data_IF_235766617101
#
_entry.id   IF_235766617101
#
_cell.length_a   1.000
_cell.length_b   1.000
_cell.length_c   1.000
_cell.angle_alpha   90.00
_cell.angle_beta   90.00
_cell.angle_gamma   90.00
#
_symmetry.space_group_name_H-M   'P 1'
#
loop_
_entity.id
_entity.type
_entity.pdbx_description
1 polymer ?
#
# COMPACT_ATOMS: atom_id res chain seq x y z
N UNK A 1 21.31 -13.50 -14.41
CA UNK A 1 22.61 -13.39 -14.86
C UNK A 1 23.57 -12.60 -14.00
N UNK A 2 24.68 -12.67 -13.17
CA UNK A 2 24.82 -11.96 -12.20
C UNK A 2 25.88 -10.97 -12.90
N UNK A 3 25.65 -9.88 -11.43
CA UNK A 3 25.84 -8.37 -11.80
C UNK A 3 27.85 -8.31 -12.49
N UNK A 4 28.19 -7.72 -13.31
CA UNK A 4 29.24 -7.76 -13.49
C UNK A 4 29.97 -6.35 -12.01
N UNK A 5 30.69 -6.81 -11.27
CA UNK A 5 31.32 -5.42 -10.39
C UNK A 5 31.54 -4.63 -10.65
N UNK A 6 32.30 -4.28 -12.30
CA UNK A 6 32.29 -3.26 -12.84
C UNK A 6 30.65 -2.10 -12.77
N UNK A 7 30.06 -2.62 -13.83
CA UNK A 7 28.60 -2.10 -13.64
C UNK A 7 28.11 -1.92 -12.01
N UNK A 8 28.20 -2.77 -11.16
CA UNK A 8 27.90 -2.41 -9.58
C UNK A 8 28.62 -1.29 -9.14
N UNK A 9 30.01 -1.16 -9.17
CA UNK A 9 30.77 0.27 -8.86
C UNK A 9 30.55 0.98 -9.62
N UNK A 10 30.23 0.94 -11.12
CA UNK A 10 29.48 2.40 -11.53
C UNK A 10 27.98 2.71 -10.81
N UNK A 11 27.23 1.88 -10.49
CA UNK A 11 26.23 2.01 -9.61
C UNK A 11 25.82 2.38 -8.41
N UNK A 12 27.06 2.04 -7.70
CA UNK A 12 27.31 2.46 -6.43
C UNK A 12 27.90 4.17 -6.39
N UNK A 13 29.01 4.32 -7.39
CA UNK A 13 29.93 5.33 -7.96
C UNK A 13 28.60 6.44 -8.25
N UNK A 14 27.43 6.39 -9.06
CA UNK A 14 26.50 7.02 -9.24
C UNK A 14 25.43 7.50 -8.11
N UNK A 15 25.26 6.89 -7.35
CA UNK A 15 24.44 6.91 -6.11
C UNK A 15 24.88 7.54 -5.01
N UNK A 16 26.58 7.38 -4.78
CA UNK A 16 27.22 8.43 -3.52
C UNK A 16 27.27 9.93 -4.42
N UNK A 17 27.45 9.90 -5.92
CA UNK A 17 28.00 11.07 -6.60
C UNK A 17 25.93 12.08 -6.54
N UNK A 18 25.45 11.61 -6.07
CA UNK A 18 24.09 11.65 -6.34
C UNK A 18 23.43 11.90 -5.00
N UNK A 19 24.00 12.03 -3.77
CA UNK A 19 23.55 11.13 -2.33
C UNK A 19 22.42 11.92 -1.87
N UNK A 20 22.50 13.23 -2.12
CA UNK A 20 22.09 14.62 -1.33
C UNK A 20 20.71 15.06 -2.29
N UNK A 21 20.87 14.28 -3.19
CA UNK A 21 19.65 14.75 -4.35
C UNK A 21 19.28 13.36 -4.65
N UNK A 22 18.81 12.76 -4.01
CA UNK A 22 18.22 11.28 -4.39
C UNK A 22 17.14 11.02 -3.06
N UNK A 23 16.26 11.35 -3.45
CA UNK A 23 14.68 10.85 -2.43
C UNK A 23 14.37 9.95 -2.46
N UNK A 24 14.39 9.27 -3.82
CA UNK A 24 14.06 7.89 -4.29
C UNK A 24 14.65 6.90 -4.78
N UNK A 25 14.55 5.82 -4.49
CA UNK A 25 15.37 4.66 -5.04
C UNK A 25 14.46 3.77 -5.18
N UNK A 26 14.35 3.14 -6.98
CA UNK A 26 13.53 1.71 -7.37
C UNK A 26 14.48 1.21 -7.41
N UNK A 27 14.60 0.01 -7.37
CA UNK A 27 15.06 -1.22 -7.90
C UNK A 27 14.15 -2.36 -8.22
N UNK A 28 14.45 -2.59 -9.59
CA UNK A 28 13.61 -3.64 -10.75
C UNK A 28 14.34 -4.63 -10.54
N UNK A 29 15.52 -5.43 -9.50
CA UNK A 29 16.11 -6.45 -9.99
C UNK A 29 16.43 -7.10 -8.55
N UNK A 30 16.55 -8.63 -8.45
CA UNK A 30 16.25 -8.97 -7.16
C UNK A 30 17.98 -9.70 -7.12
N UNK A 31 18.57 -9.16 -5.43
CA UNK A 31 19.31 -9.85 -4.83
C UNK A 31 20.27 -8.53 -5.30
N UNK A 32 19.92 -7.10 -6.56
CA UNK A 32 20.63 -5.67 -6.34
C UNK A 32 20.89 -5.35 -5.13
N UNK A 33 20.16 -5.08 -4.35
CA UNK A 33 19.85 -4.74 -2.78
C UNK A 33 21.43 -4.62 -1.71
N UNK A 34 21.32 -6.05 -1.99
CA UNK A 34 22.76 -6.55 -0.95
C UNK A 34 24.08 -5.65 -1.29
N UNK A 35 24.12 -5.67 -2.99
CA UNK A 35 25.20 -4.92 -3.52
C UNK A 35 25.07 -3.46 -3.50
N UNK A 36 24.25 -2.74 -3.08
CA UNK A 36 23.70 -1.33 -3.19
C UNK A 36 24.20 -0.62 -1.77
N UNK A 37 23.43 -1.30 -0.94
CA UNK A 37 23.28 -0.73 0.25
C UNK A 37 23.66 0.53 1.15
N UNK A 38 25.11 -0.56 1.08
CA UNK A 38 25.98 1.12 1.00
C UNK A 38 26.82 1.95 0.64
N UNK A 39 26.17 2.52 -0.64
CA UNK A 39 25.83 3.23 -1.97
C UNK A 39 24.47 4.17 -1.75
N UNK A 40 23.64 3.50 -0.73
CA UNK A 40 22.00 4.27 -0.65
C UNK A 40 22.46 5.48 0.79
N UNK A 41 21.87 6.32 0.27
CA UNK A 41 21.87 8.05 1.08
C UNK A 41 21.45 7.32 1.84
N UNK A 42 22.17 7.89 3.03
CA UNK A 42 21.21 7.66 4.85
C UNK A 42 20.02 8.32 5.31
N UNK A 43 19.68 9.61 4.38
CA UNK A 43 18.59 10.42 4.30
C UNK A 43 17.65 10.32 3.29
N UNK A 44 17.75 8.83 2.71
CA UNK A 44 16.85 8.20 1.45
C UNK A 44 15.58 7.99 2.18
N UNK A 45 14.61 8.81 1.46
CA UNK A 45 13.08 8.80 1.91
C UNK A 45 12.44 7.45 1.53
N UNK A 46 12.54 7.33 0.26
CA UNK A 46 11.55 6.23 -0.40
C UNK A 46 12.91 5.49 -1.13
N UNK A 47 12.07 3.77 -0.40
CA UNK A 47 12.56 2.47 -1.55
C UNK A 47 11.60 1.93 -2.16
N UNK A 48 11.71 1.80 -2.85
CA UNK A 48 10.67 1.11 -3.88
C UNK A 48 11.84 -0.59 -4.24
N UNK A 49 10.96 -1.58 -4.14
CA UNK A 49 11.35 -2.96 -4.64
C UNK A 49 10.10 -3.05 -5.85
N UNK A 50 10.38 -3.55 -6.85
CA UNK A 50 9.70 -4.14 -7.92
C UNK A 50 10.16 -5.75 -8.26
N UNK A 51 9.32 -6.76 -8.55
CA UNK A 51 9.57 -7.84 -8.81
C UNK A 51 10.11 -8.96 -7.61
N UNK A 52 10.27 -8.35 -6.33
CA UNK A 52 10.88 -8.87 -5.24
C UNK A 52 10.63 -10.06 -5.10
N UNK A 53 11.85 -10.93 -5.61
CA UNK A 53 12.19 -12.02 -4.89
C UNK A 53 13.06 -12.42 -4.27
N UNK A 54 13.41 -12.60 -2.92
CA UNK A 54 14.37 -12.28 -2.11
C UNK A 54 15.20 -13.84 -2.28
N UNK A 55 16.64 -13.58 -2.60
CA UNK A 55 17.35 -14.88 -2.55
C UNK A 55 17.25 -15.64 -1.32
N UNK A 56 17.69 -17.04 -1.10
CA UNK A 56 17.54 -17.75 -0.12
C UNK A 56 18.53 -17.29 1.06
N UNK A 57 19.19 -16.20 0.90
CA UNK A 57 20.13 -15.95 1.73
C UNK A 57 19.91 -14.30 2.28
N UNK A 58 20.19 -14.24 3.85
CA UNK A 58 19.79 -13.25 4.69
C UNK A 58 20.20 -12.03 4.37
N UNK A 59 21.05 -11.68 3.03
CA UNK A 59 21.79 -10.29 2.74
C UNK A 59 21.10 -9.46 2.34
N UNK A 60 19.62 -9.81 1.83
CA UNK A 60 18.58 -8.32 1.23
C UNK A 60 18.17 -7.75 2.54
N UNK A 61 17.58 -8.52 3.73
CA UNK A 61 16.70 -8.04 4.90
C UNK A 61 18.01 -7.27 5.79
N UNK A 62 19.41 -7.93 6.19
CA UNK A 62 20.40 -7.29 6.18
C UNK A 62 20.93 -5.89 5.54
N UNK A 63 20.62 -5.66 4.29
CA UNK A 63 21.02 -4.67 3.83
C UNK A 63 19.43 -3.37 3.76
N UNK A 64 18.24 -4.01 3.88
CA UNK A 64 17.16 -3.36 4.28
C UNK A 64 17.62 -2.53 5.76
N UNK A 65 17.99 -3.78 6.75
CA UNK A 65 18.25 -3.08 8.24
C UNK A 65 19.65 -1.94 7.56
N UNK A 66 20.12 -1.55 7.00
CA UNK A 66 21.15 -0.58 6.80
C UNK A 66 20.73 0.42 5.86
N UNK A 67 19.35 0.32 5.51
CA UNK A 67 18.95 1.75 5.47
C UNK A 67 17.98 2.48 6.36
N UNK A 68 18.52 3.00 6.89
CA UNK A 68 18.43 4.10 8.56
C UNK A 68 17.80 4.79 7.91
N UNK A 69 16.74 5.86 8.37
CA UNK A 69 16.23 6.92 8.46
C UNK A 69 14.61 7.02 7.23
N UNK A 70 14.62 5.80 6.58
CA UNK A 70 13.54 5.86 5.27
C UNK A 70 12.31 5.63 6.35
N UNK A 71 11.77 6.73 5.38
CA UNK A 71 10.18 7.02 5.16
C UNK A 71 9.10 6.10 4.66
N UNK A 72 9.63 5.91 3.53
CA UNK A 72 8.28 5.04 2.34
C UNK A 72 9.27 4.08 1.69
N UNK A 73 8.32 2.48 1.86
CA UNK A 73 8.60 1.23 1.43
C UNK A 73 7.81 0.74 1.08
N UNK A 74 7.91 0.87 -0.44
CA UNK A 74 7.32 -0.05 -1.62
C UNK A 74 7.89 -1.34 -2.02
N UNK A 75 6.80 -2.28 -1.60
CA UNK A 75 7.44 -3.90 -2.38
C UNK A 75 6.64 -4.70 -2.87
N UNK A 76 6.99 -4.86 -3.72
CA UNK A 76 5.87 -5.77 -5.06
C UNK A 76 6.67 -7.14 -5.51
N UNK A 77 5.99 -8.02 -4.93
CA UNK A 77 6.68 -9.43 -5.15
C UNK A 77 5.40 -10.72 -6.59
N UNK A 78 6.31 -10.87 -7.16
CA UNK A 78 5.42 -11.97 -8.56
C UNK A 78 5.14 -13.18 -8.31
N UNK A 79 5.95 -14.00 -6.96
CA UNK A 79 5.98 -15.52 -6.73
C UNK A 79 5.06 -16.11 -6.01
N UNK A 80 4.66 -17.07 -6.58
CA UNK A 80 3.96 -17.90 -5.72
C UNK A 80 4.49 -19.30 -4.89
N UNK A 81 5.83 -18.65 -4.84
CA UNK A 81 6.68 -19.98 -4.41
C UNK A 81 7.33 -20.17 -2.55
N UNK A 82 7.53 -21.19 -2.86
CA UNK A 82 7.87 -21.68 -1.00
C UNK A 82 8.54 -20.70 -0.62
N UNK A 83 9.96 -19.72 -1.12
CA UNK A 83 10.75 -19.03 -0.62
C UNK A 83 9.66 -17.59 -0.56
N UNK A 84 9.11 -17.44 -0.69
CA UNK A 84 7.98 -16.60 -0.07
C UNK A 84 8.05 -16.59 1.28
N UNK A 85 7.64 -17.67 2.05
CA UNK A 85 7.84 -17.91 3.55
C UNK A 85 8.79 -17.13 4.17
N UNK A 86 9.91 -17.50 3.56
CA UNK A 86 11.46 -17.36 4.45
C UNK A 86 11.48 -15.39 4.23
N UNK A 87 11.19 -15.27 2.94
CA UNK A 87 10.82 -13.85 2.40
C UNK A 87 9.85 -12.79 3.58
N UNK A 88 8.99 -13.70 3.86
CA UNK A 88 7.93 -13.18 4.75
C UNK A 88 8.38 -12.87 5.80
N UNK A 89 9.05 -13.92 6.67
CA UNK A 89 9.79 -13.95 8.20
C UNK A 89 10.66 -12.85 8.29
N UNK A 90 11.90 -12.95 7.09
CA UNK A 90 12.58 -11.76 7.11
C UNK A 90 11.99 -10.09 6.98
N UNK A 91 10.92 -10.21 6.23
CA UNK A 91 10.22 -8.94 5.95
C UNK A 91 9.77 -8.46 7.37
N UNK A 92 8.99 -9.55 8.30
CA UNK A 92 8.32 -9.15 9.40
C UNK A 92 9.30 -8.33 10.34
N UNK A 93 10.65 -9.17 10.61
CA UNK A 93 11.55 -9.22 11.19
C UNK A 93 12.03 -7.57 11.13
N UNK A 94 11.88 -6.80 10.07
CA UNK A 94 12.36 -5.67 9.59
C UNK A 94 11.53 -4.64 9.99
N UNK A 95 10.47 -5.14 9.63
CA UNK A 95 9.01 -4.23 9.56
C UNK A 95 8.45 -4.07 11.36
N UNK A 96 9.27 -5.23 12.54
CA UNK A 96 9.27 -5.53 13.85
C UNK A 96 9.89 -4.26 14.28
N UNK A 97 11.40 -3.92 14.06
CA UNK A 97 11.90 -3.03 13.96
C UNK A 97 11.53 -1.42 14.70
N UNK A 98 11.32 -0.91 15.30
CA UNK A 98 11.00 0.33 15.42
C UNK A 98 12.07 1.62 14.63
N UNK A 99 10.85 1.87 13.85
CA UNK A 99 11.82 3.09 12.62
C UNK A 99 10.77 4.00 12.26
N UNK A 100 11.23 5.28 11.68
CA UNK A 100 10.76 6.27 10.77
C UNK A 100 9.26 6.05 9.50
N UNK A 101 9.46 4.48 9.66
CA UNK A 101 8.53 4.55 8.16
C UNK A 101 6.92 4.85 8.83
N UNK A 102 6.69 5.95 7.59
CA UNK A 102 5.75 6.24 7.99
C UNK A 102 4.57 6.12 6.58
N UNK A 103 5.23 5.77 5.41
CA UNK A 103 4.36 4.60 4.40
C UNK A 103 4.62 3.49 3.97
N UNK A 104 3.99 2.53 3.65
CA UNK A 104 4.01 0.98 3.58
C UNK A 104 3.15 0.23 2.39
N UNK A 105 4.10 0.16 1.29
CA UNK A 105 3.00 -0.07 0.33
C UNK A 105 3.17 -1.64 -0.34
N UNK A 106 2.72 -2.58 0.19
CA UNK A 106 2.64 -4.01 -0.28
C UNK A 106 2.15 -4.64 -1.18
N UNK A 107 2.42 -4.89 -2.59
CA UNK A 107 1.81 -5.22 -3.64
C UNK A 107 1.96 -6.64 -4.19
N UNK A 108 1.03 -7.44 -4.08
CA UNK A 108 0.80 -9.24 -4.26
C UNK A 108 1.37 -9.72 -3.19
N UNK A 109 1.52 -9.17 -2.04
CA UNK A 109 2.35 -9.49 -0.89
C UNK A 109 1.36 -10.50 0.26
N UNK A 110 2.01 -11.61 -0.15
CA UNK A 110 1.16 -12.93 0.78
C UNK A 110 1.21 -12.45 2.23
N UNK A 111 0.44 -12.25 2.65
CA UNK A 111 0.68 -12.23 4.33
C UNK A 111 -0.06 -13.16 5.30
N UNK A 112 0.70 -14.26 5.26
CA UNK A 112 0.53 -15.29 5.97
C UNK A 112 0.50 -14.74 7.71
N UNK A 113 -0.73 -14.83 8.28
CA UNK A 113 -0.81 -14.50 9.76
C UNK A 113 0.45 -13.83 10.35
N UNK A 114 0.66 -12.97 9.78
CA UNK A 114 1.46 -11.52 10.34
C UNK A 114 0.41 -10.88 11.15
N UNK A 115 1.30 -10.48 12.51
CA UNK A 115 0.57 -9.15 13.07
C UNK A 115 1.62 -7.82 12.71
N UNK A 116 1.14 -7.46 11.17
CA UNK A 116 1.80 -6.59 10.39
C UNK A 116 2.91 -5.27 11.87
N UNK A 117 4.05 -5.30 11.41
CA UNK A 117 4.96 -4.70 12.43
C UNK A 117 4.51 -5.08 13.69
N UNK A 118 4.23 -5.68 14.44
CA UNK A 118 3.61 -5.99 15.95
C UNK A 118 3.94 -5.31 16.64
N UNK A 119 3.77 -3.36 16.53
CA UNK A 119 4.01 -2.67 17.07
C UNK A 119 4.86 -1.93 16.71
N UNK A 120 5.69 -2.39 15.79
CA UNK A 120 7.17 -1.79 15.44
C UNK A 120 6.82 -0.58 14.61
N UNK A 121 6.02 -0.54 13.64
CA UNK A 121 5.42 0.12 12.94
C UNK A 121 4.77 1.71 13.43
N UNK A 122 4.96 2.09 14.47
CA UNK A 122 4.64 3.04 15.17
C UNK A 122 4.29 4.34 14.75
N UNK A 123 5.20 4.86 13.37
CA UNK A 123 5.44 6.07 12.72
C UNK A 123 4.20 6.13 11.46
N UNK A 124 3.72 4.83 11.59
CA UNK A 124 3.21 4.81 10.23
C UNK A 124 1.92 4.80 9.67
N UNK A 125 1.99 6.00 8.71
CA UNK A 125 0.35 6.39 8.70
C UNK A 125 -0.07 6.20 7.55
N UNK A 126 0.19 5.60 6.54
CA UNK A 126 -0.32 5.04 5.10
C UNK A 126 0.02 3.80 4.87
N UNK A 127 -0.79 3.55 4.26
CA UNK A 127 -0.59 1.40 4.27
C UNK A 127 -1.43 1.26 2.97
N UNK A 128 -0.49 0.71 1.93
CA UNK A 128 -1.45 0.37 0.84
C UNK A 128 -1.10 -0.94 0.89
N UNK A 129 -2.27 -1.83 0.39
CA UNK A 129 -2.31 -3.55 0.36
C UNK A 129 -3.18 -3.91 -0.99
N UNK A 130 -1.84 -3.91 -2.24
CA UNK A 130 -2.48 -4.46 -3.23
C UNK A 130 -2.44 -6.12 -3.73
N UNK A 131 -3.53 -6.44 -4.47
CA UNK A 131 -3.09 -8.15 -4.44
C UNK A 131 -2.90 -8.77 -3.32
N UNK A 132 -3.01 -7.94 -1.78
CA UNK A 132 -3.15 -9.19 -0.22
C UNK A 132 -4.21 -10.01 -0.25
N UNK A 133 -3.42 -10.83 0.93
CA UNK A 133 -4.59 -11.37 1.63
C UNK A 133 -5.21 -10.56 2.76
N UNK A 134 -6.24 -10.62 2.69
CA UNK A 134 -7.08 -9.69 3.45
C UNK A 134 -7.79 -10.54 5.44
N UNK A 135 -7.46 -11.77 5.34
CA UNK A 135 -7.92 -12.84 6.19
C UNK A 135 -7.80 -12.07 7.88
N UNK A 136 -6.31 -11.34 7.82
CA UNK A 136 -6.01 -11.45 9.16
C UNK A 136 -5.66 -9.57 8.88
N UNK A 137 -6.72 -8.93 8.31
CA UNK A 137 -6.38 -7.47 8.14
C UNK A 137 -6.37 -6.73 9.50
N UNK A 138 -7.79 -7.45 10.36
CA UNK A 138 -8.11 -6.71 11.40
C UNK A 138 -6.91 -6.44 12.60
N UNK A 139 -6.43 -7.69 12.73
CA UNK A 139 -5.14 -7.71 13.61
C UNK A 139 -4.05 -7.26 13.06
N UNK A 140 -3.57 -7.20 12.14
CA UNK A 140 -2.42 -6.14 11.69
C UNK A 140 -3.14 -4.64 12.05
N UNK A 141 -4.17 -3.97 11.73
CA UNK A 141 -4.67 -2.53 11.72
C UNK A 141 -4.41 -2.43 13.17
N UNK A 142 -4.44 -3.34 14.05
CA UNK A 142 -4.99 -2.83 15.63
C UNK A 142 -3.41 -2.85 15.68
N UNK A 143 -2.26 -3.06 15.32
CA UNK A 143 -0.76 -2.87 16.15
C UNK A 143 -0.66 -1.20 15.43
N UNK A 144 -1.31 -0.59 14.39
CA UNK A 144 -0.89 1.13 13.73
C UNK A 144 -1.54 1.96 14.54
N UNK A 145 -1.22 2.26 15.47
CA UNK A 145 -2.06 3.25 16.12
C UNK A 145 -1.74 4.70 15.73
N UNK A 146 -1.19 4.93 14.71
CA UNK A 146 -1.14 6.34 14.08
C UNK A 146 -1.69 6.47 12.66
N UNK A 147 -1.89 4.93 11.89
CA UNK A 147 -2.64 5.35 10.84
C UNK A 147 -3.75 6.03 10.30
N UNK A 148 -3.72 6.29 9.77
CA UNK A 148 -4.40 7.87 8.65
C UNK A 148 -4.95 7.28 7.27
N UNK A 149 -4.00 6.57 6.56
CA UNK A 149 -4.67 6.69 5.70
C UNK A 149 -4.58 5.28 5.08
N UNK A 150 -5.49 4.21 4.67
CA UNK A 150 -5.60 2.75 4.58
C UNK A 150 -5.89 2.59 2.96
N UNK A 151 -5.41 2.27 2.23
CA UNK A 151 -5.41 1.96 0.43
C UNK A 151 -5.60 0.25 -0.01
N UNK A 152 -6.52 -0.25 -0.22
CA UNK A 152 -6.75 -1.48 -0.08
C UNK A 152 -7.38 -1.64 -1.88
N UNK A 153 -6.31 -2.52 -2.71
CA UNK A 153 -6.73 -2.92 -4.10
C UNK A 153 -6.83 -4.04 -4.36
N UNK A 154 -8.07 -4.98 -3.91
CA UNK A 154 -7.86 -6.28 -3.54
C UNK A 154 -7.87 -7.30 -4.78
N UNK A 155 -7.14 -8.21 -4.79
CA UNK A 155 -7.32 -9.43 -6.58
C UNK A 155 -8.41 -9.40 -7.37
N UNK A 156 -9.78 -9.86 -6.45
CA UNK A 156 -10.99 -10.43 -6.73
C UNK A 156 -11.79 -10.12 -5.92
N UNK A 157 -13.33 -10.48 -6.15
CA UNK A 157 -14.28 -9.92 -5.15
C UNK A 157 -14.42 -11.31 -3.82
N UNK A 158 -13.34 -10.84 -2.93
CA UNK A 158 -13.38 -11.27 -1.58
C UNK A 158 -14.64 -10.62 -0.47
N UNK A 159 -15.12 -11.12 0.45
CA UNK A 159 -15.90 -10.44 1.30
C UNK A 159 -15.14 -8.75 1.86
N UNK A 160 -14.16 -7.81 0.96
CA UNK A 160 -14.09 -6.86 1.64
C UNK A 160 -15.35 -6.32 2.98
N UNK A 161 -16.25 -6.48 2.66
CA UNK A 161 -17.43 -6.24 3.46
C UNK A 161 -17.89 -6.40 5.17
N UNK A 162 -17.02 -7.44 5.02
CA UNK A 162 -16.96 -8.29 6.57
C UNK A 162 -15.81 -7.59 7.29
N UNK A 163 -14.99 -7.37 6.29
CA UNK A 163 -13.90 -6.40 7.32
C UNK A 163 -13.95 -5.21 7.55
N UNK A 164 -14.39 -4.60 6.87
CA UNK A 164 -15.24 -3.30 7.17
C UNK A 164 -16.53 -2.70 8.12
N UNK A 165 -17.27 -4.15 8.19
CA UNK A 165 -17.74 -4.12 9.03
C UNK A 165 -17.25 -4.16 10.60
N UNK A 166 -15.97 -5.17 10.52
CA UNK A 166 -15.47 -5.03 11.95
C UNK A 166 -14.37 -3.98 12.31
N UNK A 167 -14.19 -3.52 11.33
CA UNK A 167 -13.33 -1.96 11.66
C UNK A 167 -14.45 -1.21 12.50
N UNK A 168 -13.81 -1.46 13.84
CA UNK A 168 -14.42 0.01 14.63
C UNK A 168 -13.63 0.81 14.79
N UNK A 169 -14.00 1.84 15.37
CA UNK A 169 -13.44 3.05 15.83
C UNK A 169 -12.06 2.57 16.72
N UNK A 170 -12.54 1.65 17.89
CA UNK A 170 -11.15 1.00 18.80
C UNK A 170 -9.99 0.20 18.17
N UNK A 171 -9.88 0.07 17.10
CA UNK A 171 -8.85 -0.58 16.01
C UNK A 171 -8.05 0.28 15.50
N UNK A 172 -8.78 1.32 14.95
CA UNK A 172 -7.72 2.22 14.16
C UNK A 172 -8.47 4.01 14.75
N UNK A 173 -7.97 4.37 16.00
CA UNK A 173 -8.62 6.06 16.10
C UNK A 173 -8.18 7.23 15.03
N UNK A 174 -6.98 6.53 14.73
CA UNK A 174 -6.45 7.91 13.79
C UNK A 174 -7.06 7.90 12.15
N UNK A 175 -7.93 6.41 12.11
CA UNK A 175 -8.23 6.73 10.91
C UNK A 175 -8.77 7.68 10.01
N UNK A 176 -8.85 8.40 8.81
CA UNK A 176 -9.00 9.44 8.43
C UNK A 176 -9.75 9.33 6.20
N UNK A 177 -8.54 8.49 6.05
CA UNK A 177 -8.59 8.58 4.76
C UNK A 177 -8.62 6.12 4.38
N UNK A 178 -9.77 6.15 3.38
CA UNK A 178 -10.17 4.87 2.95
C UNK A 178 -10.17 5.13 1.55
N UNK A 179 -9.65 4.17 1.11
CA UNK A 179 -9.72 4.28 -0.43
C UNK A 179 -9.67 2.28 -0.15
N UNK A 180 -10.38 2.18 -1.57
CA UNK A 180 -11.18 0.75 -1.88
C UNK A 180 -11.16 0.85 -3.41
N UNK A 181 -9.98 0.47 -4.09
CA UNK A 181 -10.18 0.36 -5.53
C UNK A 181 -10.18 -0.95 -5.75
N UNK A 182 -11.53 -1.09 -6.55
CA UNK A 182 -11.41 -3.01 -7.35
C UNK A 182 -10.74 -3.13 -8.65
N UNK A 183 -10.58 -3.92 -8.67
CA UNK A 183 -9.78 -4.72 -9.80
C UNK A 183 -11.27 -4.58 -10.86
N UNK A 184 -11.52 -3.59 -11.50
CA UNK A 184 -12.22 -3.96 -12.78
C UNK A 184 -11.83 -4.66 -13.77
N UNK A 185 -11.68 -5.84 -14.14
CA UNK A 185 -11.17 -6.65 -14.96
C UNK A 185 -11.97 -5.97 -16.36
N UNK A 186 -11.28 -4.86 -16.79
CA UNK A 186 -11.38 -4.38 -18.05
C UNK A 186 -11.72 -5.63 -19.51
N UNK A 187 -11.37 -6.42 -18.93
CA UNK A 187 -11.05 -7.80 -20.28
C UNK A 187 -12.63 -8.45 -19.77
N UNK A 188 -13.59 -7.67 -19.71
CA UNK A 188 -14.85 -8.16 -19.99
C UNK A 188 -14.90 -9.26 -21.18
N UNK A 189 -14.65 -10.09 -21.53
CA UNK A 189 -14.58 -11.06 -22.04
C UNK A 189 -15.10 -12.77 -21.51
N UNK A 190 -13.94 -12.44 -20.44
CA UNK A 190 -13.71 -13.71 -20.18
C UNK A 190 -14.71 -14.00 -18.99
N UNK A 191 -16.21 -14.72 -18.84
CA UNK A 191 -16.97 -15.97 -18.46
C UNK A 191 -17.08 -15.50 -16.57
N UNK A 192 -17.32 -14.08 -16.37
CA UNK A 192 -17.15 -14.08 -15.25
C UNK A 192 -18.82 -14.46 -15.25
N UNK A 193 -19.14 -15.57 -14.02
CA UNK A 193 -20.80 -16.09 -13.87
C UNK A 193 -21.57 -14.75 -13.57
N UNK A 194 -22.68 -14.47 -14.21
CA UNK A 194 -23.62 -12.73 -14.30
C UNK A 194 -23.99 -12.99 -13.16
N UNK A 195 -24.15 -13.88 -11.57
CA UNK A 195 -24.71 -13.56 -10.29
C UNK A 195 -23.92 -12.84 -9.58
N UNK A 196 -23.06 -13.20 -9.47
CA UNK A 196 -22.76 -12.82 -7.59
C UNK A 196 -21.59 -11.15 -7.73
N UNK A 197 -21.32 -10.53 -8.83
CA UNK A 197 -20.39 -9.29 -9.02
C UNK A 197 -21.36 -8.36 -8.45
N UNK A 198 -22.68 -7.99 -9.00
CA UNK A 198 -23.60 -6.74 -8.99
C UNK A 198 -24.17 -6.46 -7.80
N UNK A 199 -23.80 -8.25 -6.83
CA UNK A 199 -24.67 -7.92 -5.50
C UNK A 199 -23.79 -7.43 -4.10
N UNK A 200 -22.66 -7.34 -4.57
CA UNK A 200 -21.46 -7.25 -3.87
C UNK A 200 -20.64 -5.89 -3.82
N UNK A 201 -21.13 -4.87 -4.77
CA UNK A 201 -20.76 -3.72 -4.97
C UNK A 201 -21.65 -2.72 -4.01
N UNK A 202 -22.96 -2.65 -4.01
CA UNK A 202 -23.78 -2.08 -2.91
C UNK A 202 -23.29 -2.31 -1.61
N UNK A 203 -23.44 -3.63 -1.18
CA UNK A 203 -22.65 -3.85 0.30
C UNK A 203 -21.07 -3.51 0.69
N UNK A 204 -20.20 -3.29 -0.07
CA UNK A 204 -19.55 -2.81 0.22
C UNK A 204 -19.68 -1.24 0.38
N UNK A 205 -20.75 -0.58 -0.78
CA UNK A 205 -20.45 0.82 -0.12
C UNK A 205 -21.56 1.03 0.82
N UNK A 206 -22.60 -0.22 1.60
CA UNK A 206 -23.40 0.07 2.69
C UNK A 206 -22.03 0.00 3.72
N UNK A 207 -21.32 -0.57 3.46
CA UNK A 207 -20.35 -0.93 4.46
C UNK A 207 -19.22 0.32 4.56
N UNK A 208 -18.96 0.99 3.57
CA UNK A 208 -17.91 2.19 3.21
C UNK A 208 -18.87 3.50 4.10
N UNK A 209 -19.53 3.25 3.70
CA UNK A 209 -21.01 4.75 4.56
C UNK A 209 -21.23 4.48 5.94
N UNK A 210 -21.28 2.93 6.49
CA UNK A 210 -21.95 3.00 7.68
C UNK A 210 -20.07 3.15 8.34
N UNK A 211 -19.00 2.96 7.91
CA UNK A 211 -17.62 2.83 8.40
C UNK A 211 -17.59 4.41 8.53
N UNK A 212 -17.80 5.16 7.54
CA UNK A 212 -18.23 6.97 7.68
C UNK A 212 -18.71 7.38 8.75
N UNK A 213 -20.05 6.72 9.04
CA UNK A 213 -20.93 6.91 10.13
C UNK A 213 -20.55 6.64 11.42
N UNK A 214 -19.92 5.74 11.39
CA UNK A 214 -19.46 5.50 13.03
C UNK A 214 -18.18 5.71 13.65
N UNK A 215 -17.19 6.31 12.67
CA UNK A 215 -16.17 7.01 12.98
C UNK A 215 -16.41 7.90 14.03
N UNK A 216 -15.24 8.28 15.03
CA UNK A 216 -14.87 8.84 16.25
C UNK A 216 -14.96 10.72 15.37
N UNK A 217 -13.41 10.55 14.60
CA UNK A 217 -12.68 11.71 13.80
C UNK A 217 -13.50 11.42 12.28
N UNK A 218 -13.67 12.62 12.00
CA UNK A 218 -13.66 13.17 10.33
C UNK A 218 -13.02 11.86 9.58
N UNK A 219 -14.04 10.87 8.63
CA UNK A 219 -13.43 9.73 8.04
C UNK A 219 -13.87 10.13 6.36
N UNK A 220 -12.86 10.07 5.90
CA UNK A 220 -13.37 9.65 3.71
C UNK A 220 -13.26 8.73 3.72
N UNK A 221 -14.48 8.26 2.95
CA UNK A 221 -14.16 6.63 2.20
C UNK A 221 -14.62 7.08 0.64
N UNK A 222 -13.40 6.53 -0.21
CA UNK A 222 -13.71 6.43 -1.59
C UNK A 222 -13.68 4.96 -1.73
N UNK A 223 -14.77 4.73 -2.75
CA UNK A 223 -14.47 3.77 -3.85
C UNK A 223 -14.39 3.77 -4.79
N UNK A 224 -13.22 2.81 -5.74
CA UNK A 224 -12.27 3.01 -6.95
C UNK A 224 -11.84 4.53 -6.70
N UNK A 225 -12.29 5.13 -7.89
CA UNK A 225 -12.08 6.71 -7.55
C UNK A 225 -13.30 7.74 -7.73
N UNK A 226 -14.55 7.44 -8.11
CA UNK A 226 -15.41 7.84 -8.32
C UNK A 226 -16.58 8.06 -7.35
N UNK A 227 -16.76 7.17 -6.31
CA UNK A 227 -17.62 7.86 -5.27
C UNK A 227 -16.68 7.71 -3.98
N UNK A 228 -16.96 9.03 -3.25
CA UNK A 228 -16.68 9.45 -2.43
C UNK A 228 -17.95 9.59 -1.29
N UNK A 229 -17.39 9.12 0.18
CA UNK A 229 -18.79 9.15 1.56
C UNK A 229 -17.69 10.12 2.30
N UNK A 230 -18.56 10.78 2.94
CA UNK A 230 -18.13 11.62 3.88
C UNK A 230 -19.14 12.30 4.66
N UNK A 231 -19.01 12.56 6.13
CA UNK A 231 -19.87 13.23 6.85
C UNK A 231 -19.93 14.89 6.79
N UNK A 232 -19.52 16.01 5.88
CA UNK A 232 -19.61 17.38 5.94
C UNK A 232 -20.84 17.71 4.68
N UNK A 233 -21.15 18.69 4.70
CA UNK A 233 -21.92 19.10 3.25
C UNK A 233 -21.13 18.88 1.81
N UNK A 234 -21.78 18.75 0.79
CA UNK A 234 -20.90 18.78 -0.21
C UNK A 234 -20.21 19.49 -0.79
N UNK A 235 -20.67 20.68 -1.00
CA UNK A 235 -20.26 22.53 -0.84
C UNK A 235 -19.14 22.69 -0.26
N UNK A 236 -18.52 21.84 1.14
CA UNK A 236 -17.40 21.84 2.07
C UNK A 236 -16.25 21.02 0.94
N UNK A 237 -16.05 20.38 0.05
CA UNK A 237 -15.50 19.60 -0.28
C UNK A 237 -14.15 20.28 -1.17
N UNK A 238 -14.68 20.95 -1.72
CA UNK A 238 -13.33 21.98 -2.65
C UNK A 238 -12.17 22.55 -1.14
N UNK A 239 -12.56 22.93 -0.48
CA UNK A 239 -11.64 23.43 1.12
C UNK A 239 -11.64 22.12 2.12
N UNK A 240 -11.69 21.03 1.87
CA UNK A 240 -11.90 20.09 3.27
C UNK A 240 -10.67 18.87 2.15
N UNK A 241 -8.98 19.39 3.34
CA UNK A 241 -7.89 18.45 2.98
C UNK A 241 -8.42 17.25 2.96
N UNK A 242 -8.94 16.54 3.54
CA UNK A 242 -9.55 15.00 3.53
C UNK A 242 -10.17 14.59 2.21
N UNK A 243 -10.90 15.34 1.68
CA UNK A 243 -11.31 15.06 0.90
C UNK A 243 -10.36 15.14 -0.73
N UNK A 244 -9.56 16.07 -0.95
CA UNK A 244 -8.07 16.44 -1.54
C UNK A 244 -7.41 14.73 -1.67
N UNK A 245 -6.63 14.25 -0.32
CA UNK A 245 -5.87 13.53 0.32
C UNK A 245 -6.65 12.09 -0.44
N UNK A 246 -7.73 12.11 0.14
CA UNK A 246 -8.73 10.79 -0.24
C UNK A 246 -8.53 10.48 -2.06
N UNK A 247 -8.94 11.56 -2.61
CA UNK A 247 -8.83 11.68 -4.18
C UNK A 247 -7.69 11.09 -4.36
N UNK A 248 -6.77 11.98 -4.25
CA UNK A 248 -4.82 11.71 -4.74
C UNK A 248 -4.69 10.63 -4.51
N UNK A 249 -5.00 9.59 -3.38
CA UNK A 249 -4.82 8.64 -3.07
C UNK A 249 -5.38 7.45 -3.83
N UNK A 250 -6.89 7.65 -4.46
CA UNK A 250 -7.52 6.70 -5.16
C UNK A 250 -6.63 7.19 -6.91
N UNK A 251 -6.77 7.93 -7.33
CA UNK A 251 -6.52 8.25 -8.40
C UNK A 251 -4.99 7.38 -8.41
N UNK A 252 -3.93 7.74 -7.33
CA UNK A 252 -2.28 7.27 -7.37
C UNK A 252 -2.75 5.94 -7.07
N UNK A 253 -3.32 5.07 -6.53
CA UNK A 253 -3.99 3.69 -6.81
C UNK A 253 -4.80 3.05 -8.03
N UNK A 254 -4.91 3.31 -8.91
CA UNK A 254 -5.72 3.66 -10.45
C UNK A 254 -4.61 3.55 -10.78
N UNK A 255 -3.49 4.68 -11.07
CA UNK A 255 -2.64 4.93 -11.85
C UNK A 255 -1.55 3.67 -12.18
N UNK A 256 -1.00 3.49 -10.53
CA UNK A 256 -0.18 2.33 -10.65
C UNK A 256 -1.08 1.34 -10.72
N UNK A 257 -2.61 0.99 -11.09
CA UNK A 257 -2.98 -0.33 -11.58
C UNK A 257 -2.95 -0.15 -13.00
N UNK A 258 -2.98 0.66 -13.67
CA UNK A 258 -3.34 0.84 -14.79
C UNK A 258 -1.96 0.96 -15.71
N UNK A 259 -0.32 0.41 -15.25
CA UNK A 259 0.39 0.27 -15.86
C UNK A 259 1.18 1.66 -16.83
N UNK A 260 0.40 3.09 -16.23
CA UNK A 260 1.26 3.71 -16.49
C UNK A 260 0.87 4.47 -18.29
N UNK A 261 -0.69 3.71 -18.17
CA UNK A 261 -1.76 4.15 -19.23
C UNK A 261 -1.54 5.58 -18.69
N UNK A 262 -1.00 7.16 -19.15
CA UNK A 262 -0.94 7.88 -19.09
C UNK A 262 -2.56 8.42 -19.93
N UNK A 263 -3.07 9.38 -19.54
CA UNK A 263 -4.31 10.10 -20.35
C UNK A 263 -6.01 9.36 -19.93
N UNK A 264 -6.23 8.88 -18.59
CA UNK A 264 -7.15 9.29 -17.49
C UNK A 264 -6.96 10.68 -16.88
N UNK A 265 -7.54 11.28 -18.12
CA UNK A 265 -8.18 12.93 -16.94
C UNK A 265 -9.02 12.41 -16.41
N UNK A 266 -9.23 12.03 -14.92
CA UNK A 266 -10.02 12.15 -14.01
C UNK A 266 -10.30 13.75 -13.57
N UNK A 267 -11.44 13.85 -14.42
CA UNK A 267 -11.73 14.85 -14.99
C UNK A 267 -12.82 15.55 -13.29
N UNK A 268 -12.28 15.18 -12.40
CA UNK A 268 -12.74 15.70 -11.07
C UNK A 268 -14.30 14.72 -10.52
N UNK A 269 -14.72 14.43 -11.24
CA UNK A 269 -16.23 14.39 -11.10
C UNK A 269 -16.12 12.80 -10.24
N UNK A 270 -15.74 13.47 -8.74
CA UNK A 270 -16.47 11.88 -7.64
C UNK A 270 -17.51 12.22 -7.76
N UNK A 271 -18.16 11.72 -7.86
CA UNK A 271 -19.80 11.94 -7.23
C UNK A 271 -19.74 11.46 -5.61
N UNK A 272 -20.07 12.15 -4.95
CA UNK A 272 -20.49 12.80 -3.71
C UNK A 272 -21.21 12.69 -2.99
N UNK A 273 -21.23 11.74 -2.01
CA UNK A 273 -22.37 11.11 -1.09
C UNK A 273 -22.37 11.84 0.49
N UNK A 274 -22.99 12.53 0.80
CA UNK A 274 -22.85 12.78 2.49
C UNK A 274 -23.74 11.71 3.04
N UNK A 275 -23.13 11.23 3.78
CA UNK A 275 -23.71 10.19 4.64
C UNK A 275 -23.91 10.04 6.29
#
# INVERSE_FOLDING_TARGET
MPFSEGCLESLRSLLRAHSEQLDCVRIQSNGLLVHLADALPSDLRRLEFEEFTLPSEAGDTAALRRTHGLKELKISTWSEDELLEQASIELEHFLRAPGPLERLELIRYFIPTLTLGAGGLTSLQCLVLEECNYDSLLEELAGLPRLRSLILCPPHPRPLHEVFREITPAVIPALEVVVVSERVTLNGLGHSSPGTAHTRVPRLISELQGLVRRAPAPLHAIYCYDTMFFRHPVSERVGCPLCREASVEAVAAMHEYMGGRKHIKLDGSVHCVKV
#
